data_IF_798629800231
#
_entry.id   IF_798629800231
#
_cell.length_a   1.000
_cell.length_b   1.000
_cell.length_c   1.000
_cell.angle_alpha   90.00
_cell.angle_beta   90.00
_cell.angle_gamma   90.00
#
_symmetry.space_group_name_H-M   'P 1'
#
loop_
_entity.id
_entity.type
_entity.pdbx_description
1 polymer ?
#
# COMPACT_ATOMS: atom_id res chain seq x y z
N UNK A 1 31.14 87.40 -4.62
CA UNK A 1 32.22 87.84 -5.86
C UNK A 1 33.25 86.35 -5.37
N UNK A 2 32.72 86.05 -6.99
CA UNK A 2 33.99 85.25 -7.64
C UNK A 2 33.91 83.75 -8.10
N UNK A 3 33.46 82.73 -8.68
CA UNK A 3 34.16 81.85 -9.93
C UNK A 3 34.31 80.76 -9.71
N UNK A 4 34.01 79.54 -10.10
CA UNK A 4 33.60 79.59 -11.43
C UNK A 4 34.90 78.58 -11.78
N UNK A 5 34.33 77.57 -12.44
CA UNK A 5 35.59 76.57 -13.12
C UNK A 5 35.92 75.13 -11.95
N UNK A 6 35.92 73.49 -12.65
CA UNK A 6 35.67 73.01 -14.07
C UNK A 6 35.87 71.47 -13.56
N UNK A 7 35.20 70.83 -14.46
CA UNK A 7 35.99 69.73 -14.72
C UNK A 7 35.12 68.05 -14.26
N UNK A 8 34.25 67.78 -14.81
CA UNK A 8 33.94 66.97 -15.89
C UNK A 8 34.60 65.60 -15.28
N UNK A 9 33.49 64.70 -14.67
CA UNK A 9 33.79 62.90 -15.45
C UNK A 9 32.09 62.35 -15.43
N UNK A 10 32.05 62.11 -16.64
CA UNK A 10 30.80 60.89 -16.50
C UNK A 10 31.00 59.78 -15.85
N UNK A 11 30.32 59.53 -14.94
CA UNK A 11 30.18 58.04 -14.41
C UNK A 11 29.70 57.05 -15.11
N UNK A 12 30.36 55.79 -15.54
CA UNK A 12 29.88 54.97 -16.43
C UNK A 12 29.40 54.15 -15.57
N UNK A 13 28.13 53.84 -15.42
CA UNK A 13 27.54 52.52 -14.49
C UNK A 13 27.89 51.46 -15.74
N UNK A 14 28.80 50.55 -14.70
CA UNK A 14 28.79 49.27 -14.59
C UNK A 14 28.00 48.51 -14.15
N UNK A 15 27.15 48.14 -14.43
CA UNK A 15 26.14 47.33 -13.13
C UNK A 15 26.58 45.76 -13.58
N UNK A 16 27.34 45.57 -13.14
CA UNK A 16 27.60 43.52 -12.99
C UNK A 16 26.62 42.99 -12.71
N UNK A 17 25.67 42.51 -14.39
CA UNK A 17 24.66 41.15 -13.58
C UNK A 17 25.32 40.41 -13.48
N UNK A 18 25.55 39.70 -12.09
CA UNK A 18 25.49 38.70 -11.86
C UNK A 18 24.49 37.29 -12.39
N UNK A 19 24.53 36.59 -13.33
CA UNK A 19 23.94 35.59 -13.81
C UNK A 19 23.87 34.43 -13.03
N UNK A 20 23.10 34.22 -12.22
CA UNK A 20 22.99 33.10 -11.18
C UNK A 20 22.35 32.12 -12.24
N UNK A 21 23.10 30.98 -12.36
CA UNK A 21 22.24 29.43 -13.23
C UNK A 21 21.59 29.74 -12.07
N UNK A 22 20.06 29.47 -12.45
CA UNK A 22 19.41 28.35 -11.74
C UNK A 22 19.39 27.18 -12.47
N UNK A 23 20.05 26.33 -11.46
CA UNK A 23 19.97 24.98 -11.66
C UNK A 23 18.29 24.30 -11.77
N UNK A 24 18.17 24.37 -12.73
CA UNK A 24 16.24 23.96 -13.06
C UNK A 24 16.31 22.39 -13.08
N UNK A 25 16.38 21.94 -11.70
CA UNK A 25 16.31 20.51 -11.53
C UNK A 25 14.92 19.89 -12.39
N UNK A 26 15.12 19.06 -13.09
CA UNK A 26 13.59 18.64 -13.98
C UNK A 26 12.93 17.74 -12.70
N UNK A 27 12.03 18.33 -11.97
CA UNK A 27 11.13 17.77 -11.15
C UNK A 27 10.33 16.62 -11.80
N UNK A 28 11.60 15.76 -11.40
CA UNK A 28 10.74 13.92 -11.48
C UNK A 28 8.95 13.68 -11.41
N UNK A 29 8.46 14.10 -12.78
CA UNK A 29 7.10 13.55 -12.88
C UNK A 29 6.48 12.94 -12.07
N UNK A 30 6.14 12.89 -11.04
CA UNK A 30 5.50 12.19 -9.96
C UNK A 30 4.67 11.25 -10.60
N UNK A 31 4.74 9.91 -11.17
CA UNK A 31 3.50 9.67 -11.57
C UNK A 31 2.15 9.31 -10.65
N UNK A 32 1.51 9.99 -10.95
CA UNK A 32 0.15 10.27 -10.31
C UNK A 32 -0.10 8.44 -10.69
N UNK A 33 -0.10 7.71 -9.38
CA UNK A 33 -0.52 6.66 -9.24
C UNK A 33 -1.56 6.39 -10.13
N UNK A 34 -1.85 5.66 -11.21
CA UNK A 34 -2.79 5.05 -12.30
C UNK A 34 -3.94 4.54 -11.26
N UNK A 35 -4.72 4.05 -11.29
CA UNK A 35 -5.83 3.36 -10.78
C UNK A 35 -5.06 1.88 -10.70
N UNK A 36 -4.88 1.27 -9.37
CA UNK A 36 -4.36 -0.34 -9.31
C UNK A 36 -5.58 -1.13 -9.66
N UNK A 37 -5.44 -1.28 -10.66
CA UNK A 37 -6.36 -1.79 -11.71
C UNK A 37 -6.76 -3.48 -11.29
N UNK A 38 -5.85 -4.27 -10.61
CA UNK A 38 -5.07 -5.63 -10.83
C UNK A 38 -4.53 -5.46 -9.40
N UNK A 39 -4.78 -6.90 -8.59
CA UNK A 39 -3.88 -7.33 -7.64
C UNK A 39 -2.82 -7.85 -8.36
N UNK A 40 -1.22 -7.13 -7.38
CA UNK A 40 0.44 -7.34 -7.93
C UNK A 40 0.56 -8.57 -6.98
N UNK A 41 -0.37 -9.19 -6.44
CA UNK A 41 0.40 -11.29 -5.70
C UNK A 41 -1.26 -11.67 -5.98
N UNK A 42 -0.56 -12.99 -6.73
CA UNK A 42 -1.84 -13.64 -6.58
C UNK A 42 -1.54 -14.95 -6.00
N UNK A 43 -2.51 -14.97 -4.39
CA UNK A 43 -2.36 -16.29 -3.94
C UNK A 43 -3.11 -18.07 -4.25
N UNK A 44 -2.54 -18.83 -4.64
CA UNK A 44 -2.50 -19.46 -5.30
C UNK A 44 -3.97 -21.18 -4.09
N UNK A 45 -5.08 -20.94 -4.64
CA UNK A 45 -5.90 -21.94 -2.95
C UNK A 45 -5.64 -23.42 -3.67
N UNK A 46 -5.25 -23.75 -2.65
CA UNK A 46 -5.06 -25.59 -2.29
C UNK A 46 -6.83 -25.84 -1.86
N UNK A 47 -7.24 -26.46 -3.08
CA UNK A 47 -8.74 -26.74 -2.84
C UNK A 47 -8.56 -28.49 -1.46
N UNK A 48 -9.69 -28.55 -0.88
CA UNK A 48 -9.79 -29.89 -0.47
C UNK A 48 -11.04 -30.41 -0.77
N UNK A 49 -11.90 -29.53 -1.05
CA UNK A 49 -13.11 -30.25 -1.55
C UNK A 49 -14.05 -28.73 -2.56
N UNK A 50 -15.34 -28.88 -2.96
CA UNK A 50 -15.92 -28.60 -3.56
C UNK A 50 -15.75 -27.40 -4.65
N UNK A 51 -16.35 -26.12 -4.84
CA UNK A 51 -15.97 -25.28 -6.18
C UNK A 51 -15.03 -24.39 -5.74
N UNK A 52 -14.11 -24.13 -5.55
CA UNK A 52 -13.01 -23.17 -5.15
C UNK A 52 -12.74 -22.07 -6.35
N UNK A 53 -12.64 -21.14 -6.37
CA UNK A 53 -11.92 -19.92 -7.00
C UNK A 53 -10.30 -20.66 -6.84
N UNK A 54 -9.51 -20.55 -8.13
CA UNK A 54 -8.32 -21.26 -8.77
C UNK A 54 -7.10 -19.83 -7.45
N UNK A 55 -7.29 -18.76 -7.89
CA UNK A 55 -6.72 -18.13 -6.61
C UNK A 55 -6.83 -17.12 -6.23
N UNK A 56 -6.52 -15.84 -4.92
CA UNK A 56 -7.26 -14.85 -4.71
C UNK A 56 -6.28 -13.99 -4.58
N UNK A 57 -6.65 -12.89 -5.30
CA UNK A 57 -5.56 -11.69 -5.29
C UNK A 57 -5.31 -10.48 -4.10
N UNK A 58 -4.49 -10.45 -3.90
CA UNK A 58 -3.94 -9.63 -2.93
C UNK A 58 -2.94 -8.25 -3.56
N UNK A 59 -3.37 -7.29 -2.80
CA UNK A 59 -2.68 -5.89 -3.30
C UNK A 59 -2.05 -5.97 -1.98
N UNK A 60 -0.23 -5.96 -2.41
CA UNK A 60 0.87 -5.84 -0.89
C UNK A 60 1.27 -5.04 -1.43
N UNK A 61 1.25 -3.63 -1.00
CA UNK A 61 2.29 -2.45 -1.06
C UNK A 61 3.24 -2.17 0.60
N UNK A 62 3.76 -1.51 0.17
CA UNK A 62 4.96 -1.27 1.12
C UNK A 62 5.83 -0.05 0.91
N UNK A 63 5.39 0.91 2.05
CA UNK A 63 6.33 1.74 2.09
C UNK A 63 7.08 2.27 2.78
N UNK A 64 8.79 2.08 2.48
CA UNK A 64 9.57 2.00 3.51
C UNK A 64 10.08 3.28 3.79
N UNK A 65 10.46 3.64 5.16
CA UNK A 65 11.22 4.25 6.16
C UNK A 65 12.79 4.18 6.77
N UNK A 66 13.35 5.19 7.12
CA UNK A 66 14.22 5.21 8.00
C UNK A 66 14.31 4.39 9.49
N UNK A 67 14.31 3.10 9.80
CA UNK A 67 13.99 2.18 10.82
C UNK A 67 13.06 1.41 10.46
N UNK A 68 12.31 1.45 8.99
CA UNK A 68 11.13 0.33 8.85
C UNK A 68 10.77 0.36 7.43
N UNK A 69 9.16 -0.17 7.80
CA UNK A 69 8.48 0.13 6.43
C UNK A 69 6.92 0.10 7.53
N UNK A 70 6.04 0.75 6.33
CA UNK A 70 4.51 0.74 6.51
C UNK A 70 3.99 -0.53 5.50
N UNK A 71 3.43 -1.68 5.73
CA UNK A 71 2.80 -2.05 4.78
C UNK A 71 1.14 -1.65 4.84
N UNK A 72 0.62 -2.47 3.69
CA UNK A 72 -1.08 -2.57 3.26
C UNK A 72 -0.52 -3.78 2.62
N UNK A 73 -2.07 -4.61 3.20
CA UNK A 73 -2.63 -5.68 2.33
C UNK A 73 -4.27 -5.16 2.14
N UNK A 74 -4.84 -5.35 0.55
CA UNK A 74 -6.32 -5.24 0.48
C UNK A 74 -6.58 -6.94 -0.37
N UNK A 75 -7.72 -7.74 0.18
CA UNK A 75 -7.60 -8.69 -0.36
C UNK A 75 -8.70 -8.33 -1.89
N UNK A 76 -8.37 -9.43 -2.88
CA UNK A 76 -10.03 -8.89 -3.50
C UNK A 76 -10.84 -10.33 -3.73
N UNK A 77 -11.75 -9.80 -2.99
CA UNK A 77 -12.81 -11.12 -2.78
C UNK A 77 -14.15 -11.01 -4.12
N UNK A 78 -13.73 -10.12 -5.06
CA UNK A 78 -15.09 -9.84 -5.79
C UNK A 78 -15.64 -11.24 -7.08
N UNK A 79 -14.54 -12.34 -7.27
CA UNK A 79 -14.70 -13.51 -7.87
C UNK A 79 -15.83 -14.48 -6.58
N UNK A 80 -15.61 -13.99 -5.62
CA UNK A 80 -16.48 -15.04 -4.96
C UNK A 80 -17.16 -14.60 -3.76
N UNK A 81 -17.33 -13.75 -3.46
CA UNK A 81 -17.97 -12.80 -2.45
C UNK A 81 -18.53 -11.27 -2.76
N UNK A 82 -19.38 -10.79 -2.14
CA UNK A 82 -20.02 -9.19 -2.36
C UNK A 82 -19.82 -8.90 -1.24
N UNK A 83 -19.77 -9.14 0.13
CA UNK A 83 -19.82 -8.45 1.56
C UNK A 83 -18.53 -9.54 2.57
N UNK A 84 -17.98 -8.08 3.17
CA UNK A 84 -17.43 -8.42 4.22
C UNK A 84 -17.59 -7.97 5.37
N UNK A 85 -17.20 -8.71 6.88
CA UNK A 85 -17.08 -8.06 8.34
C UNK A 85 -16.14 -8.52 8.62
N UNK A 86 -15.76 -7.58 9.81
CA UNK A 86 -15.11 -7.62 10.46
C UNK A 86 -15.36 -8.40 11.68
N UNK A 87 -14.24 -9.68 12.23
CA UNK A 87 -14.09 -10.63 13.35
C UNK A 87 -13.66 -10.18 14.32
N UNK A 88 -12.59 -10.33 14.01
CA UNK A 88 -11.60 -10.71 15.57
C UNK A 88 -10.58 -9.52 15.28
N UNK A 89 -10.20 -8.80 15.70
CA UNK A 89 -8.81 -8.05 16.00
C UNK A 89 -7.90 -7.54 17.31
N UNK A 90 -6.52 -7.48 16.54
CA UNK A 90 -5.77 -6.89 18.52
C UNK A 90 -4.61 -6.35 17.53
N UNK A 91 -3.47 -6.40 18.02
CA UNK A 91 -1.97 -5.12 17.75
C UNK A 91 -1.45 -6.06 16.70
N UNK A 92 -1.53 -7.44 16.48
CA UNK A 92 -1.01 -8.32 15.92
C UNK A 92 -1.63 -8.98 14.97
N UNK A 93 -2.97 -9.37 14.66
CA UNK A 93 -3.83 -10.32 14.22
C UNK A 93 -5.09 -9.57 13.67
N UNK A 94 -5.49 -9.62 12.60
CA UNK A 94 -6.64 -9.04 12.03
C UNK A 94 -7.53 -10.62 11.42
N UNK A 95 -8.68 -10.87 11.37
CA UNK A 95 -9.50 -11.53 11.28
C UNK A 95 -11.10 -11.36 10.61
N UNK A 96 -11.07 -10.76 8.98
CA UNK A 96 -12.43 -10.45 8.28
C UNK A 96 -12.77 -11.59 7.97
N UNK A 97 -14.45 -12.06 7.63
CA UNK A 97 -14.83 -13.32 7.14
C UNK A 97 -16.03 -12.04 5.97
N UNK A 98 -16.19 -13.07 5.08
CA UNK A 98 -17.41 -12.50 3.70
C UNK A 98 -17.70 -14.02 3.28
N UNK A 99 -19.44 -13.75 3.66
CA UNK A 99 -20.59 -15.49 2.91
C UNK A 99 -19.28 -15.61 1.62
N UNK A 100 -19.92 -16.66 0.78
CA UNK A 100 -19.59 -17.15 -0.30
C UNK A 100 -20.68 -17.14 -1.16
N UNK A 101 -20.38 -16.73 -2.40
CA UNK A 101 -21.57 -16.67 -3.48
C UNK A 101 -22.00 -18.19 -4.11
N UNK A 102 -22.85 -18.46 -3.78
CA UNK A 102 -23.98 -19.61 -4.48
C UNK A 102 -22.87 -20.51 -4.67
N UNK A 103 -22.38 -20.46 -6.37
CA UNK A 103 -21.00 -20.98 -7.06
C UNK A 103 -19.82 -21.40 -6.44
N UNK A 104 -19.34 -20.77 -5.22
CA UNK A 104 -18.33 -20.95 -4.35
C UNK A 104 -19.12 -21.63 -2.97
N UNK A 105 -20.03 -21.95 -2.73
CA UNK A 105 -20.73 -22.28 -1.67
C UNK A 105 -20.47 -23.54 -0.85
N UNK A 106 -19.93 -24.35 -1.68
CA UNK A 106 -19.43 -25.57 -1.42
C UNK A 106 -17.69 -25.83 -0.77
N UNK A 107 -17.04 -24.55 -1.18
CA UNK A 107 -15.47 -24.53 -1.28
C UNK A 107 -14.68 -24.79 -0.07
N UNK A 108 -14.15 -25.96 0.18
CA UNK A 108 -13.41 -26.04 1.59
C UNK A 108 -11.60 -25.87 0.85
N UNK A 109 -11.23 -24.98 1.28
CA UNK A 109 -9.72 -24.88 1.17
C UNK A 109 -9.24 -23.82 1.50
N UNK A 110 -7.37 -23.78 1.35
CA UNK A 110 -7.03 -22.19 1.78
C UNK A 110 -6.00 -22.09 0.78
N UNK A 111 -5.41 -21.10 0.70
CA UNK A 111 -3.92 -20.52 0.04
C UNK A 111 -3.15 -21.20 0.48
N UNK A 112 -2.56 -21.60 -0.30
CA UNK A 112 -0.92 -22.21 0.04
C UNK A 112 -0.36 -21.11 0.18
N UNK A 113 0.23 -20.20 1.39
CA UNK A 113 1.43 -19.30 1.00
C UNK A 113 2.74 -19.86 1.90
N UNK A 114 3.25 -19.80 0.84
CA UNK A 114 4.90 -20.25 1.52
C UNK A 114 5.64 -18.61 1.42
N UNK A 115 5.38 -17.96 0.89
CA UNK A 115 5.44 -16.65 0.92
C UNK A 115 5.54 -15.54 1.69
N UNK A 116 4.24 -15.87 1.33
CA UNK A 116 2.75 -14.75 2.35
C UNK A 116 2.59 -15.14 3.47
N UNK A 117 3.21 -15.97 4.73
CA UNK A 117 3.00 -16.86 5.24
C UNK A 117 2.00 -15.79 6.72
N UNK A 118 2.38 -14.76 6.53
CA UNK A 118 1.19 -13.60 7.79
C UNK A 118 0.25 -13.66 7.35
N UNK A 119 -0.23 -13.90 5.94
CA UNK A 119 -1.53 -13.86 5.10
C UNK A 119 -2.10 -15.31 4.90
N UNK A 120 -3.25 -15.50 5.44
CA UNK A 120 -3.82 -16.84 4.82
C UNK A 120 -5.63 -16.62 4.53
N UNK A 121 -6.08 -17.10 3.20
CA UNK A 121 -7.49 -17.26 3.17
C UNK A 121 -7.79 -18.22 3.22
N UNK A 122 -8.76 -19.06 4.46
CA UNK A 122 -9.13 -20.47 4.50
C UNK A 122 -10.70 -20.05 4.08
N UNK A 123 -11.17 -21.12 3.06
CA UNK A 123 -12.21 -21.09 2.56
C UNK A 123 -13.35 -22.65 3.36
N UNK A 124 -14.31 -22.49 4.44
CA UNK A 124 -15.39 -23.37 4.88
C UNK A 124 -16.48 -23.03 5.69
N UNK A 125 -17.28 -23.60 5.67
CA UNK A 125 -18.99 -23.27 5.97
C UNK A 125 -19.39 -22.36 5.37
N UNK A 126 -19.27 -22.52 4.27
CA UNK A 126 -20.10 -21.23 3.25
C UNK A 126 -19.25 -19.90 3.15
N UNK A 127 -18.20 -19.74 3.83
CA UNK A 127 -17.43 -18.35 4.00
C UNK A 127 -15.73 -18.50 3.67
N UNK A 128 -15.63 -17.27 3.00
CA UNK A 128 -13.96 -17.02 3.62
C UNK A 128 -13.48 -16.37 5.06
N UNK A 129 -13.05 -16.73 5.16
CA UNK A 129 -11.72 -16.32 6.03
C UNK A 129 -10.25 -15.46 5.68
N UNK A 130 -10.48 -14.18 5.70
CA UNK A 130 -9.38 -13.30 5.54
C UNK A 130 -8.34 -12.97 6.48
N UNK A 131 -7.00 -13.74 7.33
CA UNK A 131 -6.20 -13.18 7.82
C UNK A 131 -4.93 -13.02 7.76
N UNK A 132 -4.94 -11.57 8.37
CA UNK A 132 -3.18 -11.06 8.73
C UNK A 132 -2.88 -11.32 10.19
N UNK A 133 -1.84 -12.09 10.40
CA UNK A 133 -1.22 -12.80 11.89
C UNK A 133 0.58 -12.42 11.42
N UNK A 134 0.48 -11.11 11.94
CA UNK A 134 1.97 -10.19 12.23
C UNK A 134 2.79 -11.77 13.03
N UNK A 135 2.96 -12.43 13.90
CA UNK A 135 3.35 -13.30 14.98
C UNK A 135 3.94 -14.59 13.74
N UNK A 136 3.84 -14.49 13.11
CA UNK A 136 4.67 -15.20 11.46
C UNK A 136 4.90 -14.65 10.56
N UNK A 137 5.63 -13.05 11.39
CA UNK A 137 6.51 -12.50 10.53
C UNK A 137 7.91 -12.54 11.41
N UNK A 138 9.07 -12.43 11.05
CA UNK A 138 10.13 -12.45 11.85
C UNK A 138 10.63 -10.81 11.79
N UNK A 139 9.87 -9.87 12.34
CA UNK A 139 10.47 -8.84 12.32
C UNK A 139 10.15 -8.06 13.87
N UNK A 140 11.15 -7.32 14.08
CA UNK A 140 10.77 -6.06 15.35
C UNK A 140 9.50 -5.38 15.35
N UNK A 141 9.57 -5.19 16.57
CA UNK A 141 8.25 -4.31 16.89
C UNK A 141 7.01 -3.65 15.47
N UNK A 142 6.53 -4.95 15.59
CA UNK A 142 5.17 -5.07 14.57
C UNK A 142 3.87 -4.98 14.69
N UNK A 143 3.24 -4.10 14.38
CA UNK A 143 1.87 -3.58 15.25
C UNK A 143 0.93 -3.00 14.03
N UNK A 144 -0.12 -3.63 13.75
CA UNK A 144 -1.79 -3.24 13.32
C UNK A 144 -1.89 -1.94 13.20
N UNK A 145 -1.82 -1.16 12.50
CA UNK A 145 -1.98 0.59 12.96
C UNK A 145 -3.29 1.01 12.35
N UNK A 146 -3.65 0.00 11.12
CA UNK A 146 -5.02 0.39 10.71
C UNK A 146 -5.55 -0.93 9.48
N UNK A 147 -6.96 -0.87 10.32
CA UNK A 147 -7.87 -2.22 9.88
C UNK A 147 -9.28 -1.33 9.76
N UNK A 148 -10.03 -1.84 8.01
CA UNK A 148 -11.09 -1.42 7.39
C UNK A 148 -11.58 -2.25 6.44
N UNK A 149 -13.00 -1.99 5.64
CA UNK A 149 -13.27 -2.64 4.86
C UNK A 149 -13.40 -1.45 3.77
N UNK A 150 -12.81 -1.38 2.69
CA UNK A 150 -12.54 -0.49 1.72
C UNK A 150 -13.73 -1.33 0.36
N UNK A 151 -14.44 -0.63 -0.02
CA UNK A 151 -15.41 -1.25 -1.41
C UNK A 151 -15.70 -3.29 -1.07
N UNK A 152 -16.20 -2.99 -0.05
CA UNK A 152 -16.75 -4.43 0.40
C UNK A 152 -15.24 -5.55 -0.21
N UNK A 153 -13.97 -5.00 0.45
CA UNK A 153 -12.39 -5.62 0.47
C UNK A 153 -11.68 -5.53 1.67
N UNK A 154 -11.59 -6.78 2.39
CA UNK A 154 -10.35 -6.48 3.92
C UNK A 154 -9.19 -5.16 3.82
N UNK A 155 -8.85 -4.75 4.45
CA UNK A 155 -7.94 -3.78 4.10
C UNK A 155 -6.95 -3.97 5.27
N UNK A 156 -6.14 -3.93 5.66
CA UNK A 156 -4.80 -4.27 6.89
C UNK A 156 -3.88 -3.37 6.51
N UNK A 157 -3.37 -2.73 7.36
CA UNK A 157 -2.24 -1.93 7.29
C UNK A 157 -1.27 -2.00 8.69
N UNK A 158 0.27 -2.38 8.33
CA UNK A 158 0.82 -2.49 9.91
C UNK A 158 2.24 -1.27 9.41
N UNK A 159 2.42 -1.43 11.20
CA UNK A 159 4.10 -0.76 10.27
C UNK A 159 5.24 -1.78 11.15
N UNK A 160 6.26 -1.84 10.95
CA UNK A 160 7.45 -2.54 11.05
C UNK A 160 8.76 -1.39 11.53
N UNK A 161 9.06 -1.54 13.09
CA UNK A 161 10.21 -0.09 13.31
C UNK A 161 11.37 -0.95 13.75
N UNK A 162 12.68 -0.67 14.37
CA UNK A 162 13.91 -1.38 14.57
C UNK A 162 14.14 -1.43 16.07
#
# INVERSE_FOLDING_TARGET
>A
MNNLLQLTKLGVIVTFLLVAPTISHPASAQTTPGPIAAPNVKLTVQRSSGTCPQTVGLWWITLPYEGGAEHTVVADTRAFADSVKLVSANKQFVEFVAPLRSNYASCVGQTRNQEYKFYTVQFKDKKAYFRVDLRKINAPAQEITYKTIAGSRPYVRWAIAD
#
